data_IF_804095909912
#
_entry.id   IF_804095909912
#
_cell.length_a   1.000
_cell.length_b   1.000
_cell.length_c   1.000
_cell.angle_alpha   90.00
_cell.angle_beta   90.00
_cell.angle_gamma   90.00
#
_symmetry.space_group_name_H-M   'P 1'
#
loop_
_entity.id
_entity.type
_entity.pdbx_description
1 polymer ?
#
# COMPACT_ATOMS: atom_id res chain seq x y z
N UNK A 1 3.09 -11.40 24.87
CA UNK A 1 3.33 -10.25 25.92
C UNK A 1 3.19 -9.06 24.78
N UNK A 2 2.75 -7.99 25.72
CA UNK A 2 2.20 -6.68 25.24
C UNK A 2 3.64 -5.76 24.93
N UNK A 3 3.76 -5.26 23.93
CA UNK A 3 4.85 -4.37 23.06
C UNK A 3 5.03 -3.47 24.37
N UNK A 4 3.98 -2.56 24.92
CA UNK A 4 4.04 -1.39 26.10
C UNK A 4 4.64 -1.91 27.42
N UNK A 5 4.04 -3.53 27.87
CA UNK A 5 4.61 -4.07 28.63
C UNK A 5 6.20 -4.22 28.81
N UNK A 6 6.46 -4.71 27.41
CA UNK A 6 7.90 -5.19 27.54
C UNK A 6 9.00 -3.82 27.00
N UNK A 7 8.65 -2.78 26.94
CA UNK A 7 9.37 -1.69 27.46
C UNK A 7 9.66 -1.33 28.36
N UNK A 8 8.78 -1.60 28.89
CA UNK A 8 8.12 -0.84 30.60
C UNK A 8 9.28 -1.74 31.07
N UNK A 9 9.39 -2.82 31.09
CA UNK A 9 10.00 -4.26 31.74
C UNK A 9 11.44 -3.74 31.49
N UNK A 10 11.76 -3.51 30.43
CA UNK A 10 13.36 -3.82 30.02
C UNK A 10 14.02 -1.93 30.40
N UNK A 11 12.98 -1.10 30.65
CA UNK A 11 13.32 0.49 31.24
C UNK A 11 13.67 0.07 32.47
N UNK A 12 12.87 -0.54 33.65
CA UNK A 12 12.68 -0.78 34.87
C UNK A 12 14.17 -2.15 35.17
N UNK A 13 14.36 -2.44 34.51
CA UNK A 13 15.92 -3.38 34.45
C UNK A 13 16.91 -2.44 34.15
N UNK A 14 16.83 -1.24 33.42
CA UNK A 14 18.08 -0.40 33.50
C UNK A 14 18.05 0.73 34.61
N UNK A 15 16.75 0.72 35.42
CA UNK A 15 16.45 1.44 36.54
C UNK A 15 16.26 2.92 36.10
N UNK A 16 16.04 2.97 34.70
CA UNK A 16 15.37 4.56 34.10
C UNK A 16 14.22 4.89 34.27
N UNK A 17 14.11 6.46 34.20
CA UNK A 17 12.94 7.00 34.67
C UNK A 17 12.02 7.09 33.28
N UNK A 18 11.00 7.23 33.37
CA UNK A 18 9.87 7.46 31.56
C UNK A 18 10.69 8.66 31.51
N UNK A 19 10.92 9.63 32.03
CA UNK A 19 11.61 11.01 31.33
C UNK A 19 12.99 10.87 30.87
N UNK A 20 14.00 10.02 31.77
CA UNK A 20 15.18 9.56 30.79
C UNK A 20 15.65 8.79 30.04
N UNK A 21 14.09 7.78 30.03
CA UNK A 21 13.82 7.07 28.79
C UNK A 21 13.72 7.71 27.44
N UNK A 22 13.02 9.06 27.71
CA UNK A 22 12.34 9.99 26.91
C UNK A 22 13.14 10.59 26.36
N UNK A 23 14.41 10.82 27.12
CA UNK A 23 15.14 11.65 26.75
C UNK A 23 16.28 11.16 25.72
N UNK A 24 16.62 9.75 26.23
CA UNK A 24 17.75 9.12 25.21
C UNK A 24 16.89 8.19 24.02
N UNK A 25 15.38 8.79 23.72
CA UNK A 25 14.93 8.39 22.43
C UNK A 25 14.51 9.71 21.93
N UNK A 26 15.34 11.18 22.32
CA UNK A 26 14.52 12.48 21.91
C UNK A 26 13.17 12.80 21.66
N UNK A 27 12.50 11.84 22.57
CA UNK A 27 10.66 12.22 22.66
C UNK A 27 10.30 12.85 24.14
N UNK A 28 8.73 12.79 23.97
CA UNK A 28 8.45 13.90 25.00
C UNK A 28 8.35 12.07 26.24
N UNK A 29 8.16 12.93 27.82
CA UNK A 29 7.88 11.91 28.51
C UNK A 29 6.52 11.00 28.59
N UNK A 30 5.30 11.68 27.81
CA UNK A 30 4.24 11.57 27.57
C UNK A 30 4.02 10.62 26.41
N UNK A 31 5.22 10.21 25.65
CA UNK A 31 5.38 9.77 24.24
C UNK A 31 5.59 7.99 25.00
N UNK A 32 6.60 8.29 25.93
CA UNK A 32 7.11 6.99 26.81
C UNK A 32 5.92 6.24 27.40
N UNK A 33 5.25 7.19 28.22
CA UNK A 33 4.01 7.00 29.10
C UNK A 33 2.91 6.20 28.12
N UNK A 34 2.56 6.56 27.63
CA UNK A 34 1.74 6.23 26.14
C UNK A 34 1.57 5.10 25.90
N UNK A 35 3.32 4.88 25.25
CA UNK A 35 3.72 3.26 24.91
C UNK A 35 3.69 1.93 25.98
N UNK A 36 4.29 2.31 27.20
CA UNK A 36 3.96 1.95 28.61
C UNK A 36 2.97 1.07 28.51
N UNK A 37 1.62 2.04 28.50
CA UNK A 37 0.05 1.79 28.87
C UNK A 37 -0.37 1.50 27.27
N UNK A 38 0.31 1.34 26.29
CA UNK A 38 -0.60 0.95 24.86
C UNK A 38 -1.76 1.25 24.64
N UNK A 39 -1.70 2.81 25.22
CA UNK A 39 -2.17 3.79 24.20
C UNK A 39 -1.96 4.57 23.26
N UNK A 40 -0.44 4.40 22.71
CA UNK A 40 -0.28 4.33 21.30
C UNK A 40 1.14 3.43 21.27
N UNK A 41 1.59 3.17 19.82
CA UNK A 41 2.78 2.65 19.36
C UNK A 41 4.02 3.55 19.03
N UNK A 42 5.11 3.40 19.22
CA UNK A 42 6.15 3.99 18.87
C UNK A 42 5.88 3.98 16.94
N UNK A 43 6.84 5.02 16.32
CA UNK A 43 7.43 4.41 15.03
C UNK A 43 7.84 3.72 14.30
N UNK A 44 8.35 3.42 13.65
CA UNK A 44 9.36 2.31 12.96
C UNK A 44 10.80 2.59 13.34
N UNK A 45 11.40 4.49 13.70
CA UNK A 45 12.25 4.30 13.23
C UNK A 45 12.60 4.46 14.81
N UNK A 46 12.19 4.68 15.86
CA UNK A 46 11.91 4.45 17.10
C UNK A 46 12.02 3.35 18.20
N UNK A 47 11.49 2.10 16.87
CA UNK A 47 11.35 0.68 17.55
C UNK A 47 13.02 0.71 17.48
N UNK A 48 13.38 1.24 16.05
CA UNK A 48 15.13 0.88 15.85
C UNK A 48 15.86 1.80 16.84
N UNK A 49 15.23 2.53 17.07
CA UNK A 49 16.26 3.15 18.43
C UNK A 49 15.92 2.19 19.98
N UNK A 50 15.30 1.98 19.94
CA UNK A 50 14.61 1.04 21.26
C UNK A 50 15.61 -0.32 21.07
N UNK A 51 15.49 -0.90 20.49
CA UNK A 51 16.51 -2.22 20.00
C UNK A 51 17.87 -1.60 20.09
N UNK A 52 17.81 -0.40 19.46
CA UNK A 52 19.45 0.07 19.64
C UNK A 52 20.29 -0.09 21.23
N UNK A 53 18.64 0.83 21.64
CA UNK A 53 19.11 1.25 22.98
C UNK A 53 19.23 -0.01 24.05
N UNK A 54 18.46 -0.93 24.01
CA UNK A 54 17.90 -1.82 24.72
C UNK A 54 19.10 -2.91 24.33
N UNK A 55 19.77 -2.95 23.55
CA UNK A 55 20.67 -4.05 22.66
C UNK A 55 20.14 -4.95 22.67
N UNK A 56 18.58 -5.17 22.53
CA UNK A 56 17.85 -6.49 22.12
C UNK A 56 17.06 -6.55 20.30
N UNK A 57 17.06 -7.73 19.94
CA UNK A 57 16.93 -7.42 18.44
C UNK A 57 15.31 -7.48 18.55
N UNK A 58 15.57 -6.51 16.93
CA UNK A 58 13.92 -6.34 16.53
C UNK A 58 12.76 -7.55 16.51
N UNK A 59 13.65 -8.87 16.49
CA UNK A 59 12.63 -9.67 16.46
C UNK A 59 11.94 -10.41 17.79
N UNK A 60 12.86 -9.89 18.68
CA UNK A 60 12.34 -10.08 20.26
C UNK A 60 11.53 -8.81 20.48
N UNK A 61 11.87 -7.89 20.33
CA UNK A 61 11.32 -6.59 20.69
C UNK A 61 9.61 -6.47 19.94
N UNK A 62 9.56 -6.87 19.22
CA UNK A 62 8.07 -6.94 17.97
C UNK A 62 7.56 -8.01 18.20
N UNK A 63 8.26 -9.22 18.73
CA UNK A 63 7.37 -10.60 18.44
C UNK A 63 7.23 -10.74 20.37
N UNK A 64 7.99 -10.45 20.92
CA UNK A 64 7.74 -10.56 22.38
C UNK A 64 7.69 -11.49 23.28
N UNK A 65 8.25 -13.18 22.09
CA UNK A 65 7.44 -14.24 22.33
C UNK A 65 7.12 -15.14 21.26
N UNK A 66 6.69 -16.22 21.04
CA UNK A 66 5.90 -16.67 20.01
C UNK A 66 4.38 -16.61 19.26
N UNK A 67 3.70 -15.21 19.85
CA UNK A 67 2.44 -14.72 20.19
C UNK A 67 2.12 -13.01 19.02
N UNK A 68 1.51 -12.91 18.20
CA UNK A 68 0.79 -12.17 17.44
C UNK A 68 1.12 -10.33 19.16
N UNK A 69 1.58 -9.53 18.27
CA UNK A 69 1.04 -8.49 19.83
C UNK A 69 0.81 -7.41 18.66
N UNK A 70 -0.01 -6.34 19.11
CA UNK A 70 -0.66 -5.25 18.57
C UNK A 70 0.85 -4.40 17.78
N UNK A 71 1.78 -4.48 17.95
CA UNK A 71 2.86 -3.98 17.34
C UNK A 71 2.97 -4.70 15.81
N UNK A 72 3.52 -6.08 16.41
CA UNK A 72 3.66 -6.77 14.69
C UNK A 72 2.01 -6.76 14.12
N UNK A 73 1.09 -6.60 14.60
CA UNK A 73 -0.25 -6.40 13.82
C UNK A 73 -0.29 -5.36 13.02
N UNK A 74 -0.12 -3.81 13.85
CA UNK A 74 0.38 -2.98 12.65
C UNK A 74 1.53 -2.79 11.87
N UNK A 75 2.39 -3.04 11.94
CA UNK A 75 3.56 -3.54 10.88
C UNK A 75 3.23 -4.21 9.77
N UNK A 76 2.20 -5.73 9.91
CA UNK A 76 1.98 -6.22 9.60
C UNK A 76 0.66 -5.21 7.93
N UNK A 77 0.06 -4.76 8.86
CA UNK A 77 -1.23 -3.85 8.41
C UNK A 77 -0.86 -2.99 7.40
N UNK A 78 0.37 -2.00 8.03
CA UNK A 78 0.67 -0.95 7.30
C UNK A 78 1.77 -1.45 5.89
N UNK A 79 2.23 -2.62 6.02
CA UNK A 79 3.36 -3.25 5.00
C UNK A 79 1.95 -3.87 4.06
N UNK A 80 1.00 -4.27 4.54
CA UNK A 80 -0.24 -4.55 3.56
C UNK A 80 -0.86 -3.62 2.60
N UNK A 81 -0.87 -2.51 3.48
CA UNK A 81 -1.60 -0.98 2.75
C UNK A 81 -0.97 -0.58 2.09
N UNK A 82 0.45 -0.30 2.03
CA UNK A 82 1.68 0.27 1.69
C UNK A 82 1.15 -0.59 0.16
N UNK A 83 1.33 -1.97 -0.02
CA UNK A 83 1.66 -2.53 -0.93
C UNK A 83 0.47 -2.71 -1.77
N UNK A 84 -0.79 -2.86 -1.38
CA UNK A 84 -2.09 -2.47 -1.69
C UNK A 84 -1.92 -1.03 -2.31
N UNK A 85 -1.65 0.30 -2.14
CA UNK A 85 -1.53 1.19 -2.90
C UNK A 85 -0.88 1.22 -3.93
N UNK A 86 0.63 0.44 -4.21
CA UNK A 86 1.13 0.42 -5.19
C UNK A 86 0.23 -0.26 -6.41
N UNK A 87 -0.40 -1.61 -5.94
CA UNK A 87 -0.44 -2.62 -6.55
C UNK A 87 -1.73 -1.84 -7.40
N UNK A 88 -2.93 -0.87 -6.61
CA UNK A 88 -3.30 0.03 -7.27
C UNK A 88 -3.26 0.89 -8.40
N UNK A 89 -1.96 1.28 -8.11
CA UNK A 89 -1.76 2.71 -8.82
C UNK A 89 -1.22 1.37 -10.07
N UNK A 90 0.08 0.46 -10.03
CA UNK A 90 0.13 -0.08 -11.49
C UNK A 90 -1.33 -0.78 -12.22
N UNK A 91 -2.52 -1.28 -11.64
CA UNK A 91 -3.27 -1.60 -12.16
C UNK A 91 -4.38 -0.15 -12.90
N UNK A 92 -4.14 1.24 -12.36
CA UNK A 92 -4.80 1.95 -12.94
C UNK A 92 -3.45 2.56 -14.05
N UNK A 93 -2.32 2.30 -14.46
CA UNK A 93 -1.21 2.85 -15.06
C UNK A 93 -1.68 2.11 -16.11
N UNK A 94 -1.93 0.54 -15.75
CA UNK A 94 -1.92 -0.15 -16.77
C UNK A 94 -3.00 0.01 -17.59
N UNK A 95 -4.73 0.01 -17.23
CA UNK A 95 -6.05 0.46 -17.36
C UNK A 95 -5.46 1.56 -18.04
N UNK A 96 -5.01 3.00 -17.83
CA UNK A 96 -4.46 4.35 -19.00
C UNK A 96 -4.13 4.47 -19.74
N UNK A 97 -3.17 2.98 -19.99
CA UNK A 97 -2.19 3.06 -21.36
C UNK A 97 -3.18 1.95 -22.19
N UNK A 98 -4.26 0.84 -21.76
CA UNK A 98 -4.99 0.29 -22.55
C UNK A 98 -6.10 1.37 -23.36
N UNK A 99 -6.65 2.41 -22.64
CA UNK A 99 -7.26 3.39 -23.22
C UNK A 99 -6.79 4.47 -24.22
N UNK A 100 -5.51 4.85 -23.68
CA UNK A 100 -4.48 5.65 -24.75
C UNK A 100 -4.75 5.25 -25.83
N UNK A 101 -3.89 3.78 -26.26
CA UNK A 101 -3.55 3.03 -26.94
C UNK A 101 -4.92 2.89 -28.07
N UNK A 102 -5.88 2.24 -26.87
CA UNK A 102 -6.89 1.89 -28.12
C UNK A 102 -7.60 3.38 -28.93
N UNK A 103 -7.69 4.71 -28.23
CA UNK A 103 -7.66 5.84 -28.80
C UNK A 103 -7.10 6.19 -29.97
N UNK A 104 -5.55 5.66 -29.87
CA UNK A 104 -4.72 6.03 -31.12
C UNK A 104 -4.66 5.04 -32.00
N UNK A 105 -5.30 3.58 -31.60
CA UNK A 105 -5.66 2.88 -33.36
C UNK A 105 -6.76 3.14 -33.68
N UNK A 106 -7.64 3.89 -33.17
CA UNK A 106 -9.11 4.63 -33.42
C UNK A 106 -8.91 5.99 -34.22
N UNK A 107 -7.53 6.66 -34.11
CA UNK A 107 -7.43 7.67 -34.66
C UNK A 107 -6.53 7.14 -36.07
N UNK A 108 -5.57 6.46 -35.90
CA UNK A 108 -4.72 5.95 -36.85
C UNK A 108 -6.05 5.52 -37.95
N UNK A 109 -6.75 4.91 -37.67
CA UNK A 109 -7.79 4.19 -38.58
C UNK A 109 -8.88 5.70 -39.25
N UNK A 110 -9.10 6.45 -38.52
CA UNK A 110 -9.62 7.52 -39.21
C UNK A 110 -8.81 8.23 -40.09
N UNK A 111 -7.34 8.22 -40.20
CA UNK A 111 -6.41 9.05 -40.93
C UNK A 111 -5.76 8.17 -42.01
N UNK A 112 -6.13 6.37 -41.71
CA UNK A 112 -5.75 5.88 -42.87
C UNK A 112 -6.48 5.57 -44.15
N UNK A 113 -5.55 6.04 -45.29
CA UNK A 113 -6.18 6.04 -46.50
C UNK A 113 -7.09 4.67 -47.38
N UNK A 114 -8.43 4.63 -47.40
CA UNK A 114 -8.79 3.56 -48.09
C UNK A 114 -8.69 3.81 -49.51
N UNK A 115 -7.94 2.40 -50.67
CA UNK A 115 -8.38 2.75 -51.79
C UNK A 115 -8.47 1.30 -52.21
N UNK A 116 -9.06 1.00 -53.68
CA UNK A 116 -9.77 0.40 -54.17
C UNK A 116 -8.54 -0.18 -55.68
N UNK A 117 -7.98 -1.22 -55.35
CA UNK A 117 -7.28 -1.87 -56.76
C UNK A 117 -7.81 -1.94 -57.94
N UNK A 118 -6.80 -2.27 -59.15
CA UNK A 118 -7.30 -2.72 -60.32
C UNK A 118 -8.46 -3.56 -60.53
N UNK A 119 -8.16 -4.62 -59.49
CA UNK A 119 -8.94 -5.91 -59.43
C UNK A 119 -10.26 -5.70 -58.78
N UNK A 120 -10.78 -4.34 -57.92
CA UNK A 120 -11.92 -4.24 -57.31
C UNK A 120 -11.59 -4.37 -56.13
N UNK A 121 -10.46 -5.05 -55.36
CA UNK A 121 -10.16 -5.59 -53.76
C UNK A 121 -10.15 -3.85 -53.32
N UNK A 122 -10.88 -3.87 -51.84
CA UNK A 122 -10.65 -2.68 -51.30
C UNK A 122 -9.50 -2.85 -50.24
N UNK A 123 -8.40 -2.08 -49.89
CA UNK A 123 -7.28 -2.25 -49.08
C UNK A 123 -7.65 -1.73 -47.98
N UNK A 124 -8.27 -1.87 -46.93
CA UNK A 124 -8.13 -0.92 -46.13
C UNK A 124 -7.68 -1.58 -44.42
N UNK A 125 -7.54 -1.25 -43.27
CA UNK A 125 -7.16 -1.36 -42.36
C UNK A 125 -8.15 -1.83 -41.34
N UNK A 126 -8.84 -3.07 -41.60
CA UNK A 126 -9.94 -3.52 -40.75
C UNK A 126 -9.63 -3.59 -39.60
N UNK A 127 -8.22 -3.92 -39.16
CA UNK A 127 -8.27 -4.90 -37.36
C UNK A 127 -8.12 -3.62 -36.86
N UNK A 128 -8.07 -2.27 -37.30
CA UNK A 128 -7.42 -1.46 -36.01
C UNK A 128 -8.82 -0.54 -35.30
N UNK A 129 -10.16 -0.93 -35.96
CA UNK A 129 -11.08 0.18 -35.09
C UNK A 129 -11.47 -1.36 -33.98
N UNK A 130 -11.85 -2.87 -34.13
CA UNK A 130 -12.13 -4.10 -33.49
C UNK A 130 -11.40 -3.64 -32.40
N UNK A 131 -9.78 -3.55 -32.36
CA UNK A 131 -8.71 -3.71 -31.84
C UNK A 131 -8.75 -2.88 -30.60
N UNK A 132 -9.14 -1.69 -31.45
CA UNK A 132 -9.25 -0.24 -30.74
C UNK A 132 -10.41 -0.02 -29.58
N UNK A 133 -11.56 -0.60 -30.20
CA UNK A 133 -12.51 -1.07 -29.25
C UNK A 133 -12.43 -1.76 -28.44
N UNK A 134 -11.76 -2.80 -28.50
CA UNK A 134 -10.95 -4.19 -27.62
C UNK A 134 -10.44 -3.64 -26.10
N UNK A 135 -9.29 -2.61 -26.51
CA UNK A 135 -8.33 -2.54 -25.71
C UNK A 135 -9.29 -1.04 -25.32
N UNK A 136 -10.32 -0.35 -25.56
CA UNK A 136 -11.05 1.02 -24.54
C UNK A 136 -11.89 -0.14 -23.61
N UNK A 137 -12.16 -0.92 -23.93
CA UNK A 137 -13.37 -1.93 -23.27
C UNK A 137 -12.39 -2.59 -22.09
N UNK A 138 -10.89 -3.29 -22.66
CA UNK A 138 -10.70 -3.79 -21.40
C UNK A 138 -9.69 -2.47 -20.09
N UNK A 139 -9.44 -1.19 -21.03
CA UNK A 139 -9.17 -0.42 -20.10
C UNK A 139 -10.31 0.09 -19.27
N UNK A 140 -11.48 0.05 -19.48
CA UNK A 140 -12.99 0.77 -18.81
C UNK A 140 -13.18 -0.49 -17.56
N UNK A 141 -12.57 -1.76 -17.97
CA UNK A 141 -13.23 -2.99 -17.07
C UNK A 141 -11.80 -2.56 -16.03
N UNK A 142 -10.81 -2.53 -16.11
CA UNK A 142 -9.58 -2.35 -15.13
C UNK A 142 -10.34 -1.64 -14.21
N UNK A 143 -10.83 -0.03 -14.71
CA UNK A 143 -10.79 1.60 -13.66
C UNK A 143 -12.25 1.02 -12.57
N UNK A 144 -13.36 0.23 -13.60
CA UNK A 144 -14.91 -0.26 -12.71
C UNK A 144 -13.74 -1.42 -11.72
N UNK A 145 -13.38 -2.58 -11.94
CA UNK A 145 -12.97 -3.54 -10.90
C UNK A 145 -12.11 -2.58 -10.03
N UNK A 146 -11.52 -1.68 -10.29
CA UNK A 146 -10.85 -1.09 -9.38
C UNK A 146 -11.41 0.17 -8.27
N UNK A 147 -12.39 0.25 -8.72
CA UNK A 147 -13.50 1.45 -8.73
C UNK A 147 -14.47 0.69 -7.42
N UNK A 148 -15.02 -0.57 -8.02
CA UNK A 148 -15.66 -1.34 -6.67
C UNK A 148 -14.89 -1.73 -6.09
N UNK A 149 -13.71 -2.51 -5.75
CA UNK A 149 -12.71 -2.78 -5.04
C UNK A 149 -12.41 -1.92 -4.06
N UNK A 150 -12.08 -0.45 -4.32
CA UNK A 150 -11.75 0.51 -3.39
C UNK A 150 -13.53 1.01 -2.73
N UNK A 151 -14.61 0.92 -3.49
CA UNK A 151 -15.83 1.69 -2.72
C UNK A 151 -15.86 0.27 -1.28
N UNK A 152 -15.42 -1.03 -1.79
CA UNK A 152 -16.07 -2.06 -1.07
C UNK A 152 -15.11 -1.96 0.13
N UNK A 153 -13.87 -2.08 0.04
CA UNK A 153 -12.43 -1.52 1.29
C UNK A 153 -12.98 -0.55 1.93
N UNK A 154 -13.69 0.49 0.87
CA UNK A 154 -13.86 1.46 2.30
C UNK A 154 -15.16 1.05 3.20
N UNK A 155 -16.00 0.75 2.79
CA UNK A 155 -17.35 0.11 3.21
C UNK A 155 -16.97 -0.70 4.18
N UNK A 156 -16.01 -1.96 4.10
CA UNK A 156 -16.07 -2.97 4.96
C UNK A 156 -15.24 -2.60 6.28
N UNK A 157 -14.07 -1.19 6.39
CA UNK A 157 -13.52 -0.59 6.67
C UNK A 157 -14.37 0.24 7.79
N UNK A 158 -15.54 1.28 7.57
CA UNK A 158 -16.94 2.06 8.34
C UNK A 158 -17.34 0.89 8.91
N UNK A 159 -18.03 -0.70 9.02
CA UNK A 159 -18.63 -1.71 9.33
C UNK A 159 -17.68 -2.83 10.23
N UNK A 160 -16.17 -2.49 10.40
CA UNK A 160 -14.97 -3.30 11.50
C UNK A 160 -14.75 -1.93 12.73
N UNK A 161 -14.76 -0.78 12.81
CA UNK A 161 -14.53 0.50 13.54
C UNK A 161 -15.95 0.46 14.21
#
# INVERSE_FOLDING_TARGET
MDFGKQIKQMRLERKLTQEQLANQLGVSRQAVSNWENNKNLPDLELIIAISKLFSVSLDDLILGGSTMNNLTEKLIKDGSETRRAKMNLISIAIGGIFLCFGISCIFLKAVSVEYIDTQGILHENFFLLPVGFLCLFCGFITFLTIGIRNIFCRIKKKFCS
#
